data_IF_785983420391
#
_entry.id   IF_785983420391
#
_cell.length_a   1.000
_cell.length_b   1.000
_cell.length_c   1.000
_cell.angle_alpha   90.00
_cell.angle_beta   90.00
_cell.angle_gamma   90.00
#
_symmetry.space_group_name_H-M   'P 1'
#
loop_
_entity.id
_entity.type
_entity.pdbx_description
1 polymer ?
#
# COMPACT_ATOMS: atom_id res chain seq x y z
N UNK A 1 -4.34 -5.35 -41.46
CA UNK A 1 -3.69 -7.01 -41.49
C UNK A 1 -3.43 -7.75 -39.79
N UNK A 2 -4.02 -8.59 -39.32
CA UNK A 2 -3.99 -9.13 -38.20
C UNK A 2 -3.63 -10.26 -39.45
N UNK A 3 -2.70 -11.03 -39.03
CA UNK A 3 -2.01 -12.34 -39.52
C UNK A 3 -3.48 -13.71 -38.55
N UNK A 4 -3.83 -14.23 -39.80
CA UNK A 4 -4.69 -15.03 -39.34
C UNK A 4 -3.94 -16.48 -38.39
N UNK A 5 -2.63 -16.42 -38.17
CA UNK A 5 -1.55 -17.49 -37.47
C UNK A 5 -2.82 -18.54 -36.58
N UNK A 6 -3.98 -18.11 -36.04
CA UNK A 6 -4.67 -19.17 -35.27
C UNK A 6 -5.28 -20.15 -35.96
N UNK A 7 -5.43 -20.26 -36.82
CA UNK A 7 -5.90 -21.25 -37.52
C UNK A 7 -4.97 -22.26 -38.23
N UNK A 8 -4.18 -22.03 -38.43
CA UNK A 8 -2.93 -23.08 -38.90
C UNK A 8 -2.24 -23.75 -37.59
N UNK A 9 -2.01 -22.52 -36.92
CA UNK A 9 -1.54 -23.41 -35.38
C UNK A 9 -2.48 -24.39 -34.87
N UNK A 10 -3.69 -24.09 -34.67
CA UNK A 10 -4.68 -24.72 -34.00
C UNK A 10 -4.85 -26.43 -34.84
N UNK A 11 -5.04 -26.03 -36.24
CA UNK A 11 -5.25 -27.14 -37.11
C UNK A 11 -4.22 -28.49 -37.16
N UNK A 12 -2.40 -27.99 -36.10
CA UNK A 12 -1.86 -28.74 -36.76
C UNK A 12 -1.08 -29.32 -35.09
N UNK A 13 -2.10 -28.84 -33.92
CA UNK A 13 -1.84 -29.40 -32.85
C UNK A 13 -0.70 -28.50 -32.10
N UNK A 14 -0.48 -27.61 -32.29
CA UNK A 14 1.23 -26.99 -32.12
C UNK A 14 1.13 -26.18 -30.06
N UNK A 15 -0.36 -25.71 -30.22
CA UNK A 15 -1.03 -25.10 -29.06
C UNK A 15 -1.04 -26.14 -27.80
N UNK A 16 -1.34 -27.64 -28.12
CA UNK A 16 -1.26 -28.67 -27.35
C UNK A 16 -0.08 -29.18 -26.75
N UNK A 17 0.89 -29.03 -27.67
CA UNK A 17 2.38 -29.09 -27.51
C UNK A 17 2.94 -28.42 -26.67
N UNK A 18 2.57 -26.89 -27.29
CA UNK A 18 3.07 -26.02 -26.35
C UNK A 18 2.60 -25.61 -24.94
N UNK A 19 1.38 -25.71 -24.54
CA UNK A 19 1.01 -26.01 -23.70
C UNK A 19 1.29 -27.18 -22.78
N UNK A 20 1.55 -28.33 -23.05
CA UNK A 20 1.97 -29.52 -22.48
C UNK A 20 3.73 -29.15 -22.19
N UNK A 21 4.31 -28.52 -23.00
CA UNK A 21 5.32 -28.28 -23.00
C UNK A 21 5.86 -27.00 -21.40
N UNK A 22 4.82 -26.56 -21.65
CA UNK A 22 3.88 -25.26 -20.34
C UNK A 22 4.60 -26.01 -18.82
N UNK A 23 3.38 -27.18 -19.21
CA UNK A 23 2.94 -27.64 -18.01
C UNK A 23 3.77 -28.48 -17.65
N UNK A 24 4.94 -29.63 -18.12
CA UNK A 24 6.12 -30.00 -18.09
C UNK A 24 7.17 -29.13 -17.48
N UNK A 25 7.38 -28.08 -17.95
CA UNK A 25 8.17 -27.16 -17.45
C UNK A 25 7.54 -26.45 -16.09
N UNK A 26 6.44 -26.32 -15.50
CA UNK A 26 5.83 -25.84 -14.60
C UNK A 26 6.07 -27.59 -13.78
N UNK A 27 5.70 -28.70 -14.29
CA UNK A 27 5.67 -29.84 -13.53
C UNK A 27 7.07 -29.85 -12.66
N UNK A 28 8.24 -29.53 -13.59
CA UNK A 28 9.08 -29.92 -13.33
C UNK A 28 9.82 -28.82 -12.08
N UNK A 29 9.15 -27.48 -12.40
CA UNK A 29 9.44 -26.74 -11.30
C UNK A 29 8.80 -26.69 -10.09
N UNK A 30 7.78 -27.69 -9.79
CA UNK A 30 6.83 -28.15 -8.61
C UNK A 30 7.98 -29.33 -7.89
N UNK A 31 8.34 -30.33 -8.38
CA UNK A 31 8.98 -31.64 -8.27
C UNK A 31 10.43 -31.66 -7.63
N UNK A 32 11.14 -30.54 -8.43
CA UNK A 32 12.56 -30.00 -7.57
C UNK A 32 12.24 -29.08 -6.35
N UNK A 33 11.00 -29.38 -5.84
CA UNK A 33 10.70 -28.80 -4.42
C UNK A 33 10.33 -29.51 -3.16
N UNK A 34 10.29 -30.66 -3.81
CA UNK A 34 9.96 -32.05 -2.81
C UNK A 34 10.53 -31.90 -1.23
N UNK A 35 11.77 -31.67 -1.57
CA UNK A 35 12.85 -31.67 -0.77
C UNK A 35 13.13 -30.08 0.04
N UNK A 36 12.40 -29.43 0.98
CA UNK A 36 12.64 -28.24 2.15
C UNK A 36 12.88 -27.16 1.06
N UNK A 37 11.62 -26.11 0.85
CA UNK A 37 11.62 -25.10 1.12
C UNK A 37 11.90 -24.24 0.13
N UNK A 38 11.82 -24.10 -1.36
CA UNK A 38 12.06 -22.94 -2.27
C UNK A 38 11.14 -22.89 -3.65
N UNK A 39 10.17 -21.95 -3.45
CA UNK A 39 9.24 -21.83 -4.39
C UNK A 39 9.54 -21.00 -5.25
N UNK A 40 10.43 -21.66 -6.62
CA UNK A 40 10.88 -21.15 -7.82
C UNK A 40 10.05 -19.99 -8.40
N UNK A 41 10.92 -18.73 -8.27
CA UNK A 41 10.40 -17.94 -9.25
C UNK A 41 10.07 -18.00 -10.65
N UNK A 42 8.56 -18.26 -11.29
CA UNK A 42 7.92 -18.54 -12.59
C UNK A 42 9.07 -17.93 -13.48
N UNK A 43 9.48 -18.45 -14.63
CA UNK A 43 10.28 -17.89 -15.51
C UNK A 43 9.49 -16.89 -16.05
N UNK A 44 10.22 -15.35 -16.20
CA UNK A 44 8.99 -14.27 -17.19
C UNK A 44 8.96 -14.62 -17.99
N UNK A 45 9.61 -15.67 -18.77
CA UNK A 45 9.49 -15.74 -20.14
C UNK A 45 8.05 -17.16 -20.42
N UNK A 46 7.81 -17.63 -19.34
CA UNK A 46 6.89 -18.87 -19.06
C UNK A 46 5.22 -17.96 -18.91
N UNK A 47 5.69 -16.87 -18.10
CA UNK A 47 4.52 -15.76 -18.26
C UNK A 47 3.60 -15.75 -18.97
N UNK A 48 4.91 -14.70 -19.98
CA UNK A 48 4.41 -13.82 -20.78
C UNK A 48 4.31 -14.74 -22.09
N UNK A 49 4.71 -15.79 -22.53
CA UNK A 49 4.37 -16.76 -23.42
C UNK A 49 2.78 -17.25 -23.76
N UNK A 50 2.44 -17.70 -22.24
CA UNK A 50 0.91 -17.98 -21.78
C UNK A 50 0.19 -16.58 -22.22
N UNK A 51 0.22 -15.09 -21.97
CA UNK A 51 0.04 -14.14 -22.08
C UNK A 51 -0.07 -14.03 -23.34
N UNK A 52 1.10 -14.45 -24.73
CA UNK A 52 0.68 -14.18 -26.02
C UNK A 52 -0.22 -15.64 -26.69
N UNK A 53 0.03 -16.72 -26.07
CA UNK A 53 -1.08 -17.79 -26.18
C UNK A 53 -2.53 -17.14 -25.93
N UNK A 54 -2.36 -16.52 -25.04
CA UNK A 54 -3.82 -16.05 -24.56
C UNK A 54 -4.27 -15.30 -25.71
N UNK A 55 -3.38 -14.45 -25.95
CA UNK A 55 -3.68 -12.86 -27.16
C UNK A 55 -4.15 -13.35 -27.98
N UNK A 56 -3.48 -14.60 -28.93
CA UNK A 56 -3.37 -14.99 -30.20
C UNK A 56 -4.44 -15.91 -30.41
N UNK A 57 -4.97 -16.87 -29.60
CA UNK A 57 -5.94 -18.08 -29.38
C UNK A 57 -7.06 -17.37 -29.00
N UNK A 58 -7.00 -16.57 -28.23
CA UNK A 58 -8.65 -16.10 -27.33
C UNK A 58 -9.14 -17.48 -26.81
N UNK A 59 -10.60 -17.50 -27.26
CA UNK A 59 -11.39 -18.42 -26.56
C UNK A 59 -11.14 -19.75 -26.85
N UNK A 60 -10.26 -20.02 -27.63
CA UNK A 60 -9.93 -21.64 -28.02
C UNK A 60 -9.07 -22.14 -26.85
N UNK A 61 -8.17 -21.58 -26.09
CA UNK A 61 -7.19 -21.72 -25.38
C UNK A 61 -7.47 -21.72 -23.82
N UNK A 62 -9.01 -21.36 -23.44
CA UNK A 62 -9.71 -21.28 -22.61
C UNK A 62 -9.41 -22.76 -21.70
N UNK A 63 -9.83 -23.93 -21.67
CA UNK A 63 -9.72 -25.43 -21.43
C UNK A 63 -8.11 -25.39 -20.99
N UNK A 64 -7.00 -24.97 -22.04
CA UNK A 64 -5.70 -25.46 -21.16
C UNK A 64 -5.06 -24.41 -20.26
N UNK A 65 -5.88 -23.26 -20.69
CA UNK A 65 -5.01 -21.72 -19.75
C UNK A 65 -5.59 -21.77 -18.49
N UNK A 66 -7.10 -21.80 -18.34
CA UNK A 66 -7.75 -22.33 -17.00
C UNK A 66 -6.73 -23.50 -15.81
N UNK A 67 -6.49 -24.22 -16.06
CA UNK A 67 -5.72 -25.61 -15.17
C UNK A 67 -4.58 -24.95 -15.09
N UNK A 68 -3.86 -24.15 -16.26
CA UNK A 68 -2.42 -23.63 -15.66
C UNK A 68 -2.35 -22.21 -14.73
N UNK A 69 -3.82 -21.51 -14.85
CA UNK A 69 -3.73 -20.13 -14.05
C UNK A 69 -3.89 -20.46 -12.85
N UNK A 70 -4.84 -21.31 -12.12
CA UNK A 70 -4.97 -21.35 -10.79
C UNK A 70 -3.47 -22.00 -10.37
N UNK A 71 -2.37 -22.90 -11.00
CA UNK A 71 -1.03 -22.98 -10.40
C UNK A 71 -0.39 -21.92 -10.52
N UNK A 72 -0.39 -20.82 -11.51
CA UNK A 72 0.57 -19.89 -12.02
C UNK A 72 0.43 -18.52 -10.47
N UNK A 73 -0.87 -18.48 -10.66
CA UNK A 73 -1.28 -17.10 -9.46
C UNK A 73 -1.37 -18.01 -7.78
N UNK A 74 -1.40 -19.39 -7.68
CA UNK A 74 -1.12 -19.92 -6.33
C UNK A 74 0.74 -20.16 -6.21
N UNK A 75 1.56 -20.07 -7.24
CA UNK A 75 3.18 -19.77 -6.81
C UNK A 75 3.22 -18.49 -6.28
N UNK A 76 2.96 -17.24 -6.84
CA UNK A 76 3.40 -16.55 -6.62
C UNK A 76 3.04 -15.02 -7.29
N UNK A 77 2.81 -14.26 -6.73
CA UNK A 77 2.44 -12.44 -7.60
C UNK A 77 3.86 -11.97 -7.94
N UNK A 78 3.94 -12.04 -9.21
CA UNK A 78 4.84 -11.13 -9.98
C UNK A 78 4.38 -10.08 -10.66
N UNK A 79 5.37 -9.37 -11.12
CA UNK A 79 5.01 -8.14 -11.56
C UNK A 79 4.28 -8.99 -13.55
N UNK A 80 5.46 -9.92 -13.60
CA UNK A 80 5.00 -10.53 -15.02
C UNK A 80 3.65 -10.91 -15.25
N UNK A 81 3.52 -11.61 -14.01
CA UNK A 81 2.23 -12.50 -13.88
C UNK A 81 0.83 -11.34 -14.12
N UNK A 82 1.04 -10.37 -13.64
CA UNK A 82 -0.16 -9.24 -13.29
C UNK A 82 -0.61 -9.17 -14.65
N UNK A 83 0.67 -8.83 -15.52
CA UNK A 83 0.52 -8.52 -17.44
C UNK A 83 -0.02 -9.74 -17.61
N UNK A 84 0.46 -10.68 -18.00
CA UNK A 84 -0.08 -12.21 -18.26
C UNK A 84 -1.95 -12.40 -18.06
N UNK A 85 -1.90 -11.73 -16.73
CA UNK A 85 -3.31 -12.04 -16.05
C UNK A 85 -4.26 -10.98 -16.88
N UNK A 86 -3.96 -9.72 -16.98
CA UNK A 86 -4.42 -8.72 -18.16
C UNK A 86 -4.59 -8.76 -19.36
N UNK A 87 -3.54 -9.97 -19.79
CA UNK A 87 -3.76 -10.18 -21.24
C UNK A 87 -5.21 -11.63 -21.46
N UNK A 88 -4.91 -12.38 -20.45
CA UNK A 88 -5.74 -13.50 -20.16
C UNK A 88 -7.31 -12.62 -20.15
N UNK A 89 -7.36 -11.84 -19.13
CA UNK A 89 -8.92 -10.98 -19.01
C UNK A 89 -9.10 -10.11 -20.11
N UNK A 90 -8.30 -9.77 -20.59
CA UNK A 90 -8.62 -8.45 -22.31
C UNK A 90 -8.79 -9.95 -23.43
N UNK A 91 -8.48 -11.11 -23.02
CA UNK A 91 -8.60 -11.55 -24.63
C UNK A 91 -9.49 -12.69 -24.97
N UNK A 92 -9.78 -13.39 -23.15
CA UNK A 92 -10.72 -14.34 -22.94
C UNK A 92 -11.83 -13.82 -21.85
N UNK A 93 -13.02 -12.88 -22.33
CA UNK A 93 -13.93 -12.35 -21.25
C UNK A 93 -14.28 -13.98 -20.50
N UNK A 94 -14.63 -15.02 -21.03
CA UNK A 94 -14.60 -15.75 -20.06
C UNK A 94 -14.51 -16.28 -18.42
N UNK A 95 -13.03 -16.11 -18.92
CA UNK A 95 -12.16 -16.45 -17.93
C UNK A 95 -11.81 -15.07 -16.84
N UNK A 96 -12.38 -13.70 -17.53
CA UNK A 96 -12.58 -12.40 -16.70
C UNK A 96 -12.88 -13.00 -15.35
N UNK A 97 -13.80 -13.33 -14.76
CA UNK A 97 -14.26 -13.45 -13.33
C UNK A 97 -12.80 -14.56 -12.50
N UNK A 98 -12.66 -15.40 -13.37
CA UNK A 98 -11.69 -16.30 -12.74
C UNK A 98 -10.71 -15.91 -12.14
N UNK A 99 -9.98 -15.26 -13.07
CA UNK A 99 -9.01 -14.54 -12.86
C UNK A 99 -8.86 -13.39 -11.53
N UNK A 100 -10.02 -12.49 -12.21
CA UNK A 100 -10.55 -11.78 -11.11
C UNK A 100 -10.45 -12.23 -9.36
N UNK A 101 -10.93 -12.93 -9.46
CA UNK A 101 -11.21 -13.71 -7.60
C UNK A 101 -9.98 -14.24 -7.86
N UNK A 102 -8.75 -15.04 -8.40
CA UNK A 102 -7.83 -15.80 -7.90
C UNK A 102 -6.85 -14.25 -7.51
N UNK A 103 -6.41 -13.67 -8.10
CA UNK A 103 -5.48 -12.29 -8.06
C UNK A 103 -6.04 -11.44 -6.64
N UNK A 104 -7.61 -11.42 -6.52
CA UNK A 104 -7.82 -10.61 -5.19
C UNK A 104 -7.33 -11.85 -3.76
N UNK A 105 -7.93 -12.78 -4.09
CA UNK A 105 -7.52 -13.63 -2.96
C UNK A 105 -6.18 -13.50 -2.97
N UNK A 106 -5.24 -13.72 -4.01
CA UNK A 106 -3.91 -13.68 -3.40
C UNK A 106 -3.26 -12.33 -2.68
N UNK A 107 -3.56 -11.38 -3.65
CA UNK A 107 -3.76 -10.19 -2.99
C UNK A 107 -4.35 -9.73 -1.61
N UNK A 108 -4.81 -10.02 -1.24
CA UNK A 108 -5.55 -10.24 0.11
C UNK A 108 -5.04 -11.11 1.25
N UNK A 109 -4.11 -12.23 0.83
CA UNK A 109 -2.99 -13.22 1.40
C UNK A 109 -1.86 -12.33 2.13
N UNK A 110 -1.79 -11.70 1.24
CA UNK A 110 0.16 -11.12 0.78
C UNK A 110 -0.34 -9.79 1.86
N UNK A 111 -1.44 -9.07 1.57
CA UNK A 111 -2.15 -7.85 2.50
C UNK A 111 -1.92 -7.93 4.12
N UNK A 112 -2.47 -9.32 4.42
CA UNK A 112 -3.35 -9.44 5.21
C UNK A 112 -2.11 -9.92 6.39
N UNK A 113 -1.54 -10.75 5.69
CA UNK A 113 0.15 -11.59 6.40
C UNK A 113 1.05 -10.58 6.25
N UNK A 114 0.83 -9.41 6.54
CA UNK A 114 1.92 -8.38 6.18
C UNK A 114 2.05 -8.12 7.64
N UNK A 115 3.42 -8.64 8.80
CA UNK A 115 3.50 -8.28 9.84
C UNK A 115 4.45 -7.22 9.42
N UNK A 116 4.38 -6.21 10.43
CA UNK A 116 5.63 -5.23 10.82
C UNK A 116 6.30 -4.53 9.87
N UNK A 117 5.93 -3.71 8.93
CA UNK A 117 6.13 -2.95 7.96
C UNK A 117 6.70 -1.17 8.91
N UNK A 118 6.02 -1.37 10.22
CA UNK A 118 6.08 -0.11 11.25
C UNK A 118 8.05 0.06 11.42
N UNK A 119 8.03 1.02 11.54
CA UNK A 119 9.66 1.82 11.62
C UNK A 119 10.08 0.66 13.18
N UNK A 120 11.78 0.20 12.76
CA UNK A 120 12.20 0.02 13.53
C UNK A 120 12.89 1.09 14.03
N UNK A 121 11.88 1.71 15.40
CA UNK A 121 13.21 2.20 16.18
C UNK A 121 12.19 3.86 17.04
N UNK A 122 11.55 3.17 17.75
CA UNK A 122 10.87 4.18 18.66
C UNK A 122 12.18 4.25 19.71
N UNK A 123 12.61 5.46 19.75
CA UNK A 123 13.25 6.20 21.21
C UNK A 123 12.13 5.90 21.69
N UNK A 124 12.82 5.03 23.55
CA UNK A 124 11.71 5.47 24.49
C UNK A 124 11.64 6.92 25.10
N UNK A 125 10.22 7.17 24.81
CA UNK A 125 9.86 8.57 25.44
C UNK A 125 9.96 8.37 27.13
N UNK A 126 10.86 8.85 27.46
CA UNK A 126 11.44 8.99 28.91
C UNK A 126 10.47 9.22 29.55
N UNK A 127 10.06 8.69 30.68
CA UNK A 127 9.15 9.19 31.35
C UNK A 127 9.31 10.75 32.18
N UNK A 128 7.88 11.37 32.32
CA UNK A 128 7.91 12.51 32.32
C UNK A 128 7.62 12.51 34.38
N UNK A 129 9.16 12.85 34.48
CA UNK A 129 9.21 13.55 35.90
C UNK A 129 9.81 15.11 35.72
N UNK A 130 8.42 16.16 36.48
CA UNK A 130 8.86 17.54 36.15
C UNK A 130 9.65 17.98 36.91
N UNK A 131 11.00 19.17 36.64
CA UNK A 131 11.91 20.01 37.21
C UNK A 131 11.54 21.11 36.70
N UNK A 132 11.56 21.89 37.46
CA UNK A 132 11.28 23.55 37.04
C UNK A 132 12.54 24.00 37.38
N UNK A 133 13.23 25.55 37.13
CA UNK A 133 14.63 25.89 37.03
C UNK A 133 15.26 26.46 37.79
N UNK A 134 16.30 26.40 38.69
CA UNK A 134 16.94 26.82 39.95
C UNK A 134 17.26 28.37 39.38
N UNK A 135 17.69 28.81 40.32
CA UNK A 135 18.95 29.39 41.15
C UNK A 135 18.89 29.91 42.68
N UNK A 136 20.00 30.47 43.11
CA UNK A 136 21.60 29.85 43.54
C UNK A 136 21.50 29.87 45.05
N UNK A 137 22.63 28.95 45.52
CA UNK A 137 23.18 29.32 46.99
C UNK A 137 22.65 30.04 48.27
N UNK A 138 22.66 29.29 49.23
CA UNK A 138 24.55 29.65 50.55
C UNK A 138 24.58 28.43 51.07
N UNK A 139 25.81 28.35 51.48
CA UNK A 139 26.26 28.30 53.10
C UNK A 139 26.01 27.86 53.90
N UNK A 140 26.74 26.72 54.80
CA UNK A 140 27.12 26.63 55.69
C UNK A 140 26.19 27.00 57.20
N UNK A 141 26.34 25.24 58.15
CA UNK A 141 26.85 24.97 59.78
C UNK A 141 26.04 24.62 60.03
N UNK A 142 26.97 23.52 61.31
CA UNK A 142 26.88 22.47 62.44
C UNK A 142 25.72 22.22 62.78
N UNK A 143 25.94 20.93 63.08
CA UNK A 143 25.77 20.75 64.64
C UNK A 143 24.85 19.56 65.34
N UNK A 144 25.97 18.56 65.76
CA UNK A 144 25.28 17.48 66.70
C UNK A 144 24.12 16.33 65.73
N UNK A 145 24.24 14.76 66.23
CA UNK A 145 24.92 14.02 66.92
C UNK A 145 24.56 12.58 67.43
N UNK A 146 25.38 12.03 67.62
CA UNK A 146 25.05 10.93 67.82
C UNK A 146 24.25 9.42 67.04
N UNK A 147 24.69 8.05 67.28
CA UNK A 147 25.81 6.77 67.30
C UNK A 147 24.81 5.79 66.88
N UNK A 148 25.60 4.94 66.66
CA UNK A 148 25.42 3.30 67.33
C UNK A 148 24.80 2.17 66.00
N UNK A 149 26.25 1.40 65.25
CA UNK A 149 26.47 0.21 65.41
C UNK A 149 25.29 -0.73 64.27
N UNK A 150 25.61 -1.35 63.50
CA UNK A 150 25.88 -3.09 63.18
C UNK A 150 25.37 -4.01 63.93
N UNK A 151 24.55 -5.10 63.36
CA UNK A 151 25.45 -6.34 62.17
C UNK A 151 24.36 -6.88 61.37
N UNK A 152 25.28 -7.31 60.46
CA UNK A 152 24.86 -8.48 59.41
C UNK A 152 24.65 -9.57 60.08
N UNK A 153 23.38 -10.23 59.95
CA UNK A 153 23.21 -11.87 59.97
C UNK A 153 23.15 -12.47 58.56
N UNK A 154 23.51 -13.58 57.90
CA UNK A 154 23.29 -14.68 57.21
C UNK A 154 21.67 -15.40 57.38
N UNK A 155 21.40 -15.49 56.61
CA UNK A 155 20.76 -17.08 56.38
C UNK A 155 20.11 -17.07 54.77
N UNK A 156 20.88 -18.32 54.20
CA UNK A 156 20.64 -18.52 52.84
C UNK A 156 19.44 -20.23 53.55
N UNK A 157 19.19 -21.52 52.55
CA UNK A 157 18.82 -21.08 51.35
C UNK A 157 17.16 -21.89 51.27
N UNK A 158 16.27 -21.28 49.93
CA UNK A 158 15.53 -22.59 49.92
C UNK A 158 14.85 -22.88 48.44
N UNK A 159 15.13 -23.50 48.01
CA UNK A 159 14.91 -24.28 46.70
C UNK A 159 13.45 -24.13 45.84
N UNK A 160 13.11 -23.67 45.11
CA UNK A 160 12.62 -23.73 44.15
C UNK A 160 12.73 -23.76 42.58
N UNK A 161 12.07 -24.19 41.67
CA UNK A 161 12.55 -24.56 39.96
C UNK A 161 11.79 -23.54 39.76
N UNK A 162 13.08 -23.41 38.43
CA UNK A 162 12.49 -23.09 36.75
C UNK A 162 10.91 -22.42 36.00
N UNK A 163 11.08 -21.16 35.80
CA UNK A 163 10.62 -21.82 34.22
C UNK A 163 10.91 -20.38 33.52
N UNK A 164 11.55 -20.34 32.72
CA UNK A 164 11.50 -19.98 31.12
C UNK A 164 11.29 -18.41 30.74
N UNK A 165 11.80 -17.40 30.31
CA UNK A 165 12.02 -16.22 29.59
C UNK A 165 10.68 -16.42 28.53
N UNK A 166 9.79 -15.46 29.09
CA UNK A 166 8.82 -14.75 27.53
C UNK A 166 9.33 -13.27 27.32
N UNK A 167 9.40 -13.35 26.12
CA UNK A 167 10.08 -12.13 25.29
C UNK A 167 8.63 -11.41 25.36
N UNK A 168 8.54 -9.99 24.64
CA UNK A 168 7.72 -8.65 25.06
C UNK A 168 7.83 -8.30 23.62
N UNK A 169 7.43 -9.24 22.49
CA UNK A 169 6.84 -8.42 21.20
C UNK A 169 4.95 -8.75 20.64
N UNK A 170 4.46 -8.23 20.84
CA UNK A 170 2.77 -8.39 20.15
C UNK A 170 3.12 -8.45 18.85
N UNK A 171 3.47 -8.77 18.01
CA UNK A 171 3.47 -8.46 16.72
C UNK A 171 1.92 -8.71 16.11
N UNK A 172 1.14 -7.30 15.75
CA UNK A 172 0.00 -7.18 15.05
C UNK A 172 -0.23 -7.71 13.73
N UNK A 173 -0.97 -8.72 13.26
CA UNK A 173 -1.29 -9.22 12.04
C UNK A 173 -2.57 -8.35 11.65
N UNK A 174 -1.90 -7.13 10.66
CA UNK A 174 -3.19 -6.83 9.63
C UNK A 174 -4.55 -7.65 9.63
N UNK A 175 -5.69 -7.46 9.84
CA UNK A 175 -6.81 -8.47 9.97
C UNK A 175 -6.79 -8.65 8.54
N UNK A 176 -7.71 -9.75 7.90
CA UNK A 176 -7.91 -9.99 6.56
C UNK A 176 -9.26 -9.00 6.60
N UNK A 177 -9.03 -8.80 4.75
CA UNK A 177 -10.58 -7.74 4.04
C UNK A 177 -11.35 -8.92 4.03
N UNK A 178 -12.89 -8.43 5.22
CA UNK A 178 -13.93 -9.21 4.43
C UNK A 178 -14.54 -8.57 3.15
N UNK A 179 -14.78 -9.32 2.47
CA UNK A 179 -15.95 -8.59 1.08
C UNK A 179 -17.25 -9.43 1.41
N UNK A 180 -18.47 -8.49 1.46
CA UNK A 180 -20.09 -8.91 1.40
C UNK A 180 -19.86 -9.80 -0.02
N UNK A 181 -20.40 -10.96 0.53
CA UNK A 181 -21.01 -11.83 -0.02
C UNK A 181 -19.87 -13.23 -0.88
N UNK A 182 -18.84 -13.30 -0.04
CA UNK A 182 -17.35 -13.96 -0.39
C UNK A 182 -17.66 -14.78 0.77
N UNK A 183 -16.85 -16.33 0.51
CA UNK A 183 -17.34 -16.92 1.66
C UNK A 183 -16.09 -17.17 2.25
N UNK A 184 -14.90 -16.46 2.43
CA UNK A 184 -13.35 -16.51 2.67
C UNK A 184 -13.06 -15.86 4.08
N UNK A 185 -14.05 -15.49 4.71
CA UNK A 185 -13.93 -14.73 6.17
C UNK A 185 -13.10 -15.77 7.18
N UNK A 186 -13.23 -17.27 6.74
CA UNK A 186 -12.09 -18.17 7.86
C UNK A 186 -11.28 -18.46 7.20
N UNK A 187 -11.25 -19.01 5.97
CA UNK A 187 -10.33 -20.04 5.29
C UNK A 187 -8.79 -19.43 5.36
N UNK A 188 -8.76 -17.93 5.31
CA UNK A 188 -7.15 -17.69 5.03
C UNK A 188 -6.85 -17.78 6.97
N UNK A 189 -7.17 -17.73 7.96
CA UNK A 189 -6.45 -17.67 9.26
C UNK A 189 -5.73 -18.64 9.56
N UNK A 190 -5.80 -20.30 8.79
CA UNK A 190 -5.53 -21.24 8.58
C UNK A 190 -4.20 -21.38 7.36
N UNK A 191 -3.80 -20.39 6.69
CA UNK A 191 -2.80 -20.36 5.55
C UNK A 191 -1.77 -19.47 6.04
N UNK A 192 -1.10 -20.19 7.22
CA UNK A 192 0.47 -19.52 8.14
C UNK A 192 1.49 -19.62 6.69
N UNK A 193 1.61 -18.22 6.30
CA UNK A 193 3.21 -17.96 5.90
C UNK A 193 4.13 -18.41 7.21
N UNK A 194 4.95 -19.03 6.56
CA UNK A 194 6.22 -19.62 7.51
C UNK A 194 7.11 -18.72 6.95
N UNK A 195 7.43 -17.21 7.60
CA UNK A 195 8.75 -16.78 7.67
C UNK A 195 9.67 -17.41 8.50
N UNK A 196 10.33 -17.99 7.81
CA UNK A 196 12.07 -18.55 8.39
C UNK A 196 12.70 -17.07 7.87
N UNK A 197 13.37 -16.75 9.12
CA UNK A 197 14.75 -16.24 8.54
C UNK A 197 15.81 -16.69 8.29
N UNK A 198 16.11 -16.33 7.21
CA UNK A 198 17.47 -16.91 6.73
C UNK A 198 18.25 -15.73 5.74
N UNK A 199 19.12 -15.15 6.40
CA UNK A 199 20.38 -14.66 5.34
C UNK A 199 20.77 -15.56 4.79
N UNK A 200 21.62 -14.60 3.50
CA UNK A 200 22.23 -15.14 2.32
C UNK A 200 21.55 -15.65 0.79
N UNK A 201 21.69 -14.38 0.05
CA UNK A 201 22.21 -14.66 -1.42
C UNK A 201 20.92 -14.46 -2.27
N UNK A 202 20.26 -13.78 -3.18
CA UNK A 202 19.74 -13.88 -4.48
C UNK A 202 18.61 -14.17 -4.89
N UNK A 203 17.92 -13.29 -5.51
CA UNK A 203 17.13 -13.67 -5.48
C UNK A 203 15.02 -14.25 -5.38
N UNK A 204 15.45 -13.83 -3.72
CA UNK A 204 13.85 -13.69 -3.95
C UNK A 204 13.28 -12.26 -3.17
N UNK A 205 11.96 -12.16 -3.65
CA UNK A 205 11.55 -10.88 -3.29
C UNK A 205 11.37 -10.81 -2.05
N UNK A 206 11.55 -9.89 -0.69
CA UNK A 206 11.28 -9.54 -0.17
C UNK A 206 10.22 -9.09 0.03
N UNK A 207 9.29 -9.24 1.72
CA UNK A 207 7.83 -8.99 1.96
C UNK A 207 7.79 -7.97 1.62
N UNK A 208 8.67 -6.89 1.32
CA UNK A 208 8.18 -5.25 1.44
C UNK A 208 7.99 -5.55 -0.44
N UNK A 209 9.19 -5.69 -1.38
CA UNK A 209 8.78 -6.09 -2.46
C UNK A 209 7.17 -6.67 -2.84
N UNK A 210 7.17 -8.06 -1.98
CA UNK A 210 6.07 -8.56 -2.78
C UNK A 210 4.44 -7.63 -1.89
N UNK A 211 4.63 -6.99 -1.27
CA UNK A 211 3.63 -6.03 -0.58
C UNK A 211 3.41 -4.88 -1.80
N UNK A 212 4.55 -4.50 -2.07
CA UNK A 212 4.59 -3.38 -3.47
C UNK A 212 4.21 -4.08 -4.93
N UNK A 213 4.42 -5.08 -5.27
CA UNK A 213 3.33 -5.58 -6.17
C UNK A 213 1.84 -5.80 -6.35
N UNK A 214 1.94 -6.45 -4.67
CA UNK A 214 0.15 -6.86 -4.69
C UNK A 214 -0.71 -5.35 -4.63
N UNK A 215 -0.40 -4.41 -4.27
CA UNK A 215 -0.52 -3.15 -4.05
C UNK A 215 -0.91 -1.73 -5.95
N UNK A 216 0.44 -2.90 -6.21
CA UNK A 216 0.28 -2.40 -8.00
C UNK A 216 -0.50 -3.13 -8.81
N UNK A 217 -0.52 -3.96 -8.40
CA UNK A 217 -1.02 -4.83 -9.56
C UNK A 217 -2.76 -5.07 -9.09
N UNK A 218 -3.30 -4.91 -7.67
CA UNK A 218 -4.83 -4.03 -7.17
C UNK A 218 -4.77 -2.81 -8.09
N UNK A 219 -3.93 -2.12 -7.81
CA UNK A 219 -4.08 -0.61 -8.51
C UNK A 219 -4.39 -0.86 -10.57
N UNK A 220 -3.67 -1.33 -10.52
CA UNK A 220 -3.25 -1.32 -12.27
C UNK A 220 -4.08 -2.92 -13.14
N UNK A 221 -4.76 -3.63 -12.27
CA UNK A 221 -6.00 -4.18 -12.95
C UNK A 221 -7.56 -4.27 -12.93
N UNK A 222 -8.37 -4.29 -13.97
CA UNK A 222 -9.52 -3.77 -13.86
C UNK A 222 -10.32 -5.03 -13.16
N UNK A 223 -11.13 -4.71 -11.87
CA UNK A 223 -11.53 -5.50 -10.77
C UNK A 223 -13.07 -5.15 -10.98
N UNK A 224 -13.67 -4.63 -11.83
CA UNK A 224 -15.10 -4.59 -12.46
C UNK A 224 -16.04 -5.32 -12.04
N UNK A 225 -16.91 -4.88 -10.95
CA UNK A 225 -17.86 -5.85 -10.33
C UNK A 225 -17.94 -6.06 -8.76
N UNK A 226 -16.74 -5.64 -8.37
CA UNK A 226 -16.28 -5.84 -7.15
C UNK A 226 -16.35 -4.49 -6.01
N UNK A 227 -16.59 -5.26 -5.15
CA UNK A 227 -16.81 -4.00 -4.30
C UNK A 227 -15.67 -3.66 -3.28
N UNK A 228 -14.54 -3.09 -3.84
CA UNK A 228 -13.15 -2.49 -3.60
C UNK A 228 -13.03 -1.46 -2.49
N UNK A 229 -14.23 -1.26 -1.79
CA UNK A 229 -14.36 -0.07 -0.66
C UNK A 229 -13.37 -0.57 0.55
N UNK A 230 -13.70 -1.83 0.49
CA UNK A 230 -13.00 -2.49 2.27
C UNK A 230 -11.45 -2.29 1.76
N UNK A 231 -11.20 -3.18 0.43
CA UNK A 231 -9.88 -2.91 0.62
C UNK A 231 -9.38 -1.23 0.55
N UNK A 232 -9.45 -0.16 -0.17
CA UNK A 232 -9.39 0.75 -0.20
C UNK A 232 -9.13 1.63 1.11
N UNK A 233 -9.91 1.45 2.30
CA UNK A 233 -10.12 1.51 3.63
C UNK A 233 -9.05 0.89 4.43
N UNK A 234 -8.45 -0.46 3.99
CA UNK A 234 -8.09 -1.02 4.18
C UNK A 234 -6.31 -0.59 4.60
N UNK A 235 -6.06 -0.21 2.94
CA UNK A 235 -5.00 0.26 2.38
C UNK A 235 -4.70 1.25 2.87
N UNK A 236 -5.70 2.37 2.92
CA UNK A 236 -5.27 3.58 3.97
C UNK A 236 -5.11 3.57 4.98
N UNK A 237 -5.65 2.17 5.58
CA UNK A 237 -5.07 2.20 7.24
C UNK A 237 -3.72 1.77 7.66
N UNK A 238 -3.42 1.22 6.80
CA UNK A 238 -2.05 0.10 7.17
C UNK A 238 -0.75 0.41 5.87
N UNK A 239 -1.07 1.02 5.02
CA UNK A 239 0.35 1.22 3.84
C UNK A 239 0.48 2.68 3.99
N UNK A 240 -0.49 3.79 4.19
CA UNK A 240 -0.19 5.55 4.08
C UNK A 240 0.13 5.77 4.73
N UNK A 241 0.66 5.89 6.05
CA UNK A 241 1.03 6.67 6.74
C UNK A 241 2.53 6.10 7.48
N UNK A 242 3.56 6.90 7.43
CA UNK A 242 4.67 6.44 8.34
C UNK A 242 4.48 5.64 9.18
N UNK A 243 3.51 6.19 10.21
CA UNK A 243 3.31 5.67 11.19
C UNK A 243 3.10 4.13 11.10
N UNK A 244 2.23 3.81 10.42
CA UNK A 244 1.90 2.30 10.43
C UNK A 244 3.03 1.66 8.93
N UNK A 245 3.78 2.59 7.86
CA UNK A 245 4.79 1.82 7.01
C UNK A 245 5.96 2.81 6.89
N UNK A 246 6.91 2.17 7.17
CA UNK A 246 8.10 2.91 7.20
C UNK A 246 9.03 3.00 5.52
N UNK A 247 8.47 1.64 4.63
CA UNK A 247 8.85 2.10 3.84
C UNK A 247 8.34 2.99 2.49
N UNK A 248 9.00 3.47 1.92
CA UNK A 248 8.91 5.05 1.24
C UNK A 248 8.33 4.34 -0.12
N UNK A 249 8.71 3.14 -0.64
CA UNK A 249 8.36 2.24 -1.48
C UNK A 249 6.67 2.44 -1.44
N UNK A 250 6.05 1.22 -0.53
CA UNK A 250 4.90 0.63 -0.14
C UNK A 250 3.81 2.47 -0.29
N UNK A 251 4.65 3.29 0.72
CA UNK A 251 3.76 4.28 0.72
C UNK A 251 3.25 5.05 -0.38
N UNK A 252 4.37 5.25 -1.52
CA UNK A 252 4.35 6.01 -2.79
C UNK A 252 3.22 4.74 -3.49
N UNK A 253 3.43 3.59 -3.61
CA UNK A 253 2.01 2.82 -4.49
C UNK A 253 1.28 2.64 -3.61
N UNK A 254 0.86 2.90 -2.26
CA UNK A 254 -0.51 2.63 -1.45
C UNK A 254 -1.32 4.32 -1.85
N UNK A 255 -0.76 4.82 -2.20
CA UNK A 255 -1.41 6.22 -2.58
C UNK A 255 -2.05 6.03 -3.82
N UNK A 256 -1.03 5.45 -4.92
CA UNK A 256 -1.74 5.36 -5.79
C UNK A 256 -2.49 4.52 -6.25
N UNK A 257 -2.91 3.31 -5.42
CA UNK A 257 -3.40 2.41 -5.20
C UNK A 257 -4.73 2.80 -4.68
N UNK A 258 -4.91 3.74 -3.62
CA UNK A 258 -5.85 4.49 -3.16
C UNK A 258 -6.23 5.55 -4.13
N UNK A 259 -5.88 6.02 -4.75
CA UNK A 259 -6.59 7.03 -5.32
C UNK A 259 -7.18 6.59 -7.15
N UNK A 260 -6.55 5.69 -7.71
CA UNK A 260 -6.81 4.52 -8.73
C UNK A 260 -8.36 3.81 -8.54
N UNK A 261 -8.43 2.98 -7.39
CA UNK A 261 -9.45 2.13 -6.65
C UNK A 261 -10.73 3.00 -6.26
N UNK A 262 -10.44 4.27 -5.80
CA UNK A 262 -11.42 5.53 -5.96
C UNK A 262 -12.25 6.15 -7.00
N UNK A 263 -11.42 6.51 -8.02
CA UNK A 263 -12.29 6.93 -9.21
C UNK A 263 -13.79 5.97 -10.24
N UNK A 264 -13.38 4.54 -10.19
CA UNK A 264 -14.50 3.34 -10.13
C UNK A 264 -15.59 3.64 -9.34
N UNK A 265 -15.09 3.95 -7.96
CA UNK A 265 -16.50 3.98 -6.74
C UNK A 265 -17.04 5.08 -7.29
N UNK A 266 -16.61 6.69 -7.59
CA UNK A 266 -16.68 7.92 -7.92
C UNK A 266 -17.56 7.63 -8.78
N UNK A 267 -17.29 7.36 -10.12
CA UNK A 267 -18.18 6.73 -11.34
C UNK A 267 -19.54 6.31 -11.62
N UNK A 268 -19.48 5.18 -10.47
CA UNK A 268 -20.51 4.23 -10.14
C UNK A 268 -21.15 5.22 -9.31
N UNK A 269 -20.80 6.03 -8.26
CA UNK A 269 -21.90 6.49 -7.74
C UNK A 269 -22.76 7.94 -8.28
N UNK A 270 -21.99 8.35 -9.15
CA UNK A 270 -22.68 9.40 -9.98
C UNK A 270 -23.87 8.70 -10.91
N UNK A 271 -24.34 7.61 -10.89
CA UNK A 271 -25.39 7.13 -11.37
C UNK A 271 -26.44 6.10 -10.95
N UNK A 272 -26.36 6.07 -9.44
CA UNK A 272 -27.26 5.67 -8.76
C UNK A 272 -27.45 6.33 -7.20
N UNK A 273 -27.60 7.87 -7.45
CA UNK A 273 -28.35 8.60 -5.93
C UNK A 273 -29.04 7.95 -4.93
N UNK A 274 -28.34 7.40 -3.97
CA UNK A 274 -28.80 7.00 -2.55
C UNK A 274 -28.93 5.89 -1.90
N UNK A 275 -28.12 4.66 -2.66
CA UNK A 275 -27.79 3.27 -2.23
C UNK A 275 -26.45 3.05 -1.97
N UNK A 276 -25.42 4.34 -2.85
CA UNK A 276 -23.88 4.47 -2.21
C UNK A 276 -23.57 5.46 -1.15
N UNK A 277 -24.19 5.79 -0.60
CA UNK A 277 -23.91 6.81 0.14
C UNK A 277 -22.60 6.21 1.43
N UNK A 278 -22.98 5.29 1.75
CA UNK A 278 -21.76 4.51 2.74
C UNK A 278 -20.56 4.59 1.69
N UNK A 279 -20.28 4.16 0.29
CA UNK A 279 -19.49 4.19 0.00
C UNK A 279 -18.29 5.75 -0.40
N UNK A 280 -19.64 6.66 -0.90
CA UNK A 280 -18.90 8.23 -0.80
C UNK A 280 -18.36 8.63 0.63
N UNK A 281 -18.99 8.17 1.80
CA UNK A 281 -18.23 8.26 2.87
C UNK A 281 -16.81 7.93 3.02
N UNK A 282 -16.67 6.65 3.03
CA UNK A 282 -15.76 5.79 2.77
C UNK A 282 -14.52 6.59 2.09
N UNK A 283 -14.91 7.38 0.65
CA UNK A 283 -14.41 7.80 -0.02
C UNK A 283 -13.92 9.16 0.62
N UNK A 284 -14.64 9.84 1.02
CA UNK A 284 -14.25 11.45 2.03
C UNK A 284 -13.42 10.87 2.74
N UNK A 285 -13.87 9.63 3.92
CA UNK A 285 -12.72 9.41 4.96
C UNK A 285 -11.31 9.13 4.13
N UNK A 286 -11.38 8.33 3.19
CA UNK A 286 -9.72 7.55 2.55
C UNK A 286 -8.63 9.47 1.85
N UNK A 287 -9.70 10.00 1.40
CA UNK A 287 -8.98 11.06 1.15
C UNK A 287 -8.79 12.21 1.84
N UNK A 288 -9.54 12.57 3.39
CA UNK A 288 -9.02 13.24 4.72
C UNK A 288 -7.22 12.47 4.70
N UNK A 289 -7.79 10.81 4.77
CA UNK A 289 -6.36 10.52 5.24
C UNK A 289 -5.13 10.45 4.04
N UNK A 290 -5.56 10.90 2.94
CA UNK A 290 -4.70 10.87 1.56
C UNK A 290 -4.15 12.63 1.82
N UNK A 291 -4.62 13.58 1.91
CA UNK A 291 -4.36 14.97 2.34
C UNK A 291 -3.37 15.07 3.61
N UNK A 292 -4.18 14.53 4.59
CA UNK A 292 -3.30 14.60 5.64
C UNK A 292 -1.68 14.08 5.54
N UNK A 293 -1.64 12.78 4.75
CA UNK A 293 -0.27 12.18 4.19
C UNK A 293 0.52 13.24 3.49
N UNK A 294 -0.46 13.95 2.42
CA UNK A 294 -0.02 14.69 1.26
C UNK A 294 0.74 15.88 1.78
N UNK A 295 -0.22 16.20 3.38
CA UNK A 295 0.84 17.33 3.97
C UNK A 295 2.06 17.09 5.11
N UNK A 296 2.22 15.85 5.46
CA UNK A 296 2.53 15.50 7.14
C UNK A 296 3.64 14.30 6.35
N UNK A 297 4.25 13.77 5.25
CA UNK A 297 5.19 12.69 4.99
C UNK A 297 6.22 13.37 5.03
N UNK A 298 7.35 12.54 5.26
CA UNK A 298 8.08 13.56 5.62
C UNK A 298 9.52 13.47 4.24
N UNK A 299 8.96 12.22 3.41
CA UNK A 299 9.44 12.04 1.64
C UNK A 299 8.82 13.12 0.95
N UNK A 300 9.07 14.07 0.29
CA UNK A 300 8.82 15.03 -0.70
C UNK A 300 8.13 14.20 -1.86
N UNK A 301 8.46 13.07 -2.78
CA UNK A 301 7.90 12.33 -3.61
C UNK A 301 6.46 11.76 -2.56
N UNK A 302 6.63 10.95 -2.21
CA UNK A 302 5.35 10.54 -0.88
C UNK A 302 4.28 11.89 -1.63
N UNK A 303 4.38 13.00 -1.22
CA UNK A 303 3.57 14.40 -0.79
C UNK A 303 3.41 14.87 -2.43
N UNK A 304 4.62 14.96 -3.03
CA UNK A 304 3.80 15.14 -4.52
C UNK A 304 3.04 13.96 -5.37
N UNK A 305 3.20 12.75 -5.09
CA UNK A 305 2.31 11.76 -5.58
C UNK A 305 0.87 11.95 -4.95
N UNK A 306 0.63 12.27 -4.20
CA UNK A 306 -0.62 12.04 -3.64
C UNK A 306 -1.75 13.75 -4.30
N UNK A 307 -0.55 14.77 -4.35
CA UNK A 307 -1.26 16.07 -5.17
C UNK A 307 -1.18 15.71 -6.58
N UNK A 308 -0.87 15.41 -7.34
CA UNK A 308 -0.02 14.75 -8.69
C UNK A 308 -1.24 14.14 -8.96
N UNK A 309 -2.20 12.68 -8.53
CA UNK A 309 -3.54 12.24 -8.91
C UNK A 309 -4.62 12.74 -8.70
N UNK A 310 -4.04 14.26 -7.85
CA UNK A 310 -6.21 14.32 -7.80
C UNK A 310 -6.63 15.37 -8.64
N UNK A 311 -7.18 14.14 -9.49
CA UNK A 311 -7.98 14.45 -10.71
C UNK A 311 -9.58 15.38 -10.69
N UNK A 312 -9.79 15.97 -11.65
CA UNK A 312 -11.04 16.67 -11.58
C UNK A 312 -12.17 15.81 -10.99
N UNK A 313 -12.50 14.27 -11.03
CA UNK A 313 -13.27 13.72 -10.25
C UNK A 313 -13.06 13.56 -8.79
N UNK A 314 -12.07 14.28 -8.78
CA UNK A 314 -12.25 14.29 -6.85
C UNK A 314 -12.72 15.68 -6.30
N UNK A 315 -12.80 16.64 -7.52
CA UNK A 315 -13.34 18.22 -7.11
C UNK A 315 -14.37 18.19 -6.05
N UNK A 316 -16.00 17.45 -6.36
CA UNK A 316 -16.80 17.72 -5.67
C UNK A 316 -16.51 17.23 -4.22
N UNK A 317 -15.57 16.64 -3.99
CA UNK A 317 -15.18 16.40 -2.34
C UNK A 317 -14.27 17.37 -2.03
N UNK A 318 -13.36 17.52 -3.10
CA UNK A 318 -12.03 18.15 -2.33
C UNK A 318 -12.41 19.94 -2.05
N UNK A 319 -13.96 20.21 -3.17
CA UNK A 319 -14.39 21.53 -2.73
C UNK A 319 -14.79 21.84 -1.05
N UNK A 320 -14.96 20.20 -0.18
CA UNK A 320 -15.69 20.32 1.00
C UNK A 320 -14.36 21.12 2.20
N UNK A 321 -15.14 21.85 2.89
CA UNK A 321 -14.53 22.60 4.27
C UNK A 321 -13.17 21.83 4.70
N UNK A 322 -13.44 20.74 5.03
CA UNK A 322 -12.28 20.05 5.55
C UNK A 322 -11.45 19.41 4.73
N UNK A 323 -11.50 19.45 3.24
CA UNK A 323 -10.75 18.77 2.72
C UNK A 323 -9.49 20.39 1.95
N UNK A 324 -10.70 21.52 1.81
CA UNK A 324 -10.20 22.84 1.66
C UNK A 324 -8.96 23.10 2.70
N UNK A 325 -9.08 23.13 3.71
CA UNK A 325 -8.01 23.52 4.81
C UNK A 325 -7.36 22.68 4.66
N UNK A 326 -7.25 21.43 4.66
CA UNK A 326 -5.42 20.74 4.22
C UNK A 326 -5.11 21.37 3.09
N UNK A 327 -5.47 21.48 1.81
CA UNK A 327 -4.94 22.18 0.49
C UNK A 327 -4.57 23.52 0.56
N UNK A 328 -5.06 24.82 2.21
CA UNK A 328 -4.65 25.71 1.75
C UNK A 328 -3.20 25.43 2.70
N UNK A 329 -3.06 24.34 3.81
CA UNK A 329 -1.70 24.12 4.20
C UNK A 329 -0.67 23.61 3.18
N UNK A 330 -1.18 22.66 2.23
CA UNK A 330 -0.24 22.15 1.29
C UNK A 330 0.34 23.55 0.49
N UNK A 331 -0.12 25.00 0.42
CA UNK A 331 0.03 25.74 -0.39
C UNK A 331 1.41 26.59 -0.21
N UNK A 332 1.65 25.84 1.45
CA UNK A 332 2.62 26.39 2.00
C UNK A 332 4.22 25.47 2.08
N UNK A 333 3.74 24.36 1.06
CA UNK A 333 4.89 23.27 0.90
C UNK A 333 6.25 23.68 0.89
N UNK A 334 7.33 22.81 1.58
CA UNK A 334 8.42 23.37 1.30
C UNK A 334 9.10 23.24 -0.53
N UNK A 335 8.45 22.59 -0.86
CA UNK A 335 8.50 21.52 -2.30
C UNK A 335 7.89 22.90 -3.72
N UNK A 336 8.67 23.33 -4.18
CA UNK A 336 7.80 24.13 -5.16
C UNK A 336 7.58 23.52 -6.25
N UNK A 337 7.23 22.37 -6.51
CA UNK A 337 6.25 21.36 -7.61
C UNK A 337 5.39 21.20 -6.68
N UNK A 338 4.77 20.91 -5.74
CA UNK A 338 4.38 20.44 -4.99
C UNK A 338 3.20 21.91 -4.49
N UNK A 339 3.56 22.85 -4.28
CA UNK A 339 2.64 24.26 -3.80
C UNK A 339 2.09 24.77 -5.72
N UNK A 340 3.13 24.12 -6.66
CA UNK A 340 1.87 24.53 -8.13
C UNK A 340 1.62 23.09 -8.52
N UNK A 341 1.33 22.08 -7.92
CA UNK A 341 0.35 21.50 -8.32
C UNK A 341 -0.98 21.78 -6.90
N UNK A 342 -0.74 21.90 -6.04
CA UNK A 342 -2.03 22.64 -5.03
C UNK A 342 -2.66 23.87 -5.80
N UNK A 343 -1.70 24.67 -6.07
CA UNK A 343 -2.12 26.30 -6.71
C UNK A 343 -3.11 25.81 -7.86
N UNK A 344 -2.51 25.16 -8.80
CA UNK A 344 -3.44 24.47 -9.93
C UNK A 344 -4.98 23.74 -9.57
N UNK A 345 -4.67 22.72 -8.05
CA UNK A 345 -5.79 22.15 -8.02
C UNK A 345 -6.56 23.18 -6.94
N UNK A 346 -6.54 24.42 -7.00
CA UNK A 346 -7.21 25.45 -6.20
C UNK A 346 -8.21 26.23 -7.09
N UNK A 347 -7.06 26.58 -8.40
CA UNK A 347 -7.50 26.93 -9.30
C UNK A 347 -9.03 26.23 -9.84
N UNK A 348 -8.47 25.12 -10.22
CA UNK A 348 -10.19 24.54 -10.34
C UNK A 348 -11.08 24.14 -9.33
N UNK A 349 -10.62 24.37 -8.25
CA UNK A 349 -12.23 24.13 -6.95
C UNK A 349 -12.88 25.54 -6.60
N UNK A 350 -11.67 26.54 -7.89
CA UNK A 350 -12.16 28.22 -7.82
C UNK A 350 -13.81 27.54 -8.71
N UNK A 351 -14.10 27.19 -9.59
CA UNK A 351 -14.87 27.03 -10.24
C UNK A 351 -16.17 26.24 -9.69
N UNK A 352 -15.69 25.66 -8.55
CA UNK A 352 -16.52 24.62 -8.14
C UNK A 352 -16.97 25.70 -6.66
N UNK A 353 -16.32 25.85 -5.68
CA UNK A 353 -16.67 26.49 -4.64
C UNK A 353 -16.03 28.10 -5.02
N UNK A 354 -16.17 29.28 -5.32
CA UNK A 354 -15.87 30.16 -5.43
C UNK A 354 -15.59 30.97 -3.79
N UNK A 355 -16.33 30.76 -3.34
CA UNK A 355 -16.30 31.92 -1.96
C UNK A 355 -15.37 31.35 -0.94
N UNK A 356 -15.61 30.12 -0.25
CA UNK A 356 -14.41 29.52 0.60
C UNK A 356 -12.85 29.65 -0.56
N UNK A 357 -12.49 29.58 -1.69
CA UNK A 357 -11.48 29.64 -1.94
C UNK A 357 -10.48 30.62 -2.77
N UNK A 358 -11.44 31.87 -3.18
CA UNK A 358 -11.38 32.75 -4.34
C UNK A 358 -10.36 33.93 -2.71
N UNK A 359 -10.60 33.74 -1.88
CA UNK A 359 -10.55 34.94 -0.69
C UNK A 359 -8.59 34.37 -0.54
N UNK A 360 -8.39 33.18 -0.29
CA UNK A 360 -7.24 32.86 -0.47
C UNK A 360 -6.46 32.53 -1.48
N UNK A 361 -6.98 32.37 -2.08
CA UNK A 361 -6.35 32.53 -3.73
C UNK A 361 -5.70 34.05 -3.70
N UNK A 362 -6.88 34.75 -3.63
CA UNK A 362 -6.69 36.36 -3.60
C UNK A 362 -5.37 36.77 -2.60
N UNK A 363 -5.27 36.63 -1.35
CA UNK A 363 -4.36 36.65 -0.64
C UNK A 363 -3.02 35.93 -0.93
N UNK A 364 -2.83 34.90 -1.52
CA UNK A 364 -1.68 34.55 -2.22
C UNK A 364 -1.03 34.71 -3.19
N UNK A 365 -1.58 35.50 -4.20
CA UNK A 365 -1.70 36.57 -5.66
C UNK A 365 -1.25 37.76 -5.21
N UNK A 366 -1.33 38.17 -3.74
CA UNK A 366 -0.86 39.71 -3.16
C UNK A 366 0.63 39.02 -2.62
N UNK A 367 0.80 38.18 -2.29
CA UNK A 367 1.54 37.63 -1.55
C UNK A 367 2.65 37.36 -2.35
N UNK A 368 2.62 36.74 -3.11
CA UNK A 368 3.59 36.39 -4.72
C UNK A 368 3.75 37.45 -5.35
N UNK A 369 3.42 38.57 -5.87
CA UNK A 369 3.31 40.30 -6.04
C UNK A 369 4.09 41.15 -5.03
N UNK A 370 3.91 40.68 -3.93
CA UNK A 370 4.54 41.51 -2.57
C UNK A 370 6.12 40.53 -2.82
N UNK A 371 6.25 39.49 -2.90
CA UNK A 371 7.18 38.47 -2.77
C UNK A 371 8.32 38.98 -3.72
N UNK A 372 7.72 39.04 -5.32
CA UNK A 372 8.20 39.78 -6.41
C UNK A 372 9.19 40.75 -6.37
N UNK A 373 8.21 41.84 -5.68
CA UNK A 373 8.75 43.12 -5.72
C UNK A 373 9.84 43.42 -4.92
N UNK A 374 9.59 42.59 -3.65
CA UNK A 374 10.97 42.68 -2.77
C UNK A 374 12.00 41.89 -2.93
N UNK A 375 11.69 40.96 -3.52
CA UNK A 375 12.74 39.57 -3.44
C UNK A 375 14.40 40.21 -5.03
N UNK A 376 15.23 39.88 -4.03
CA UNK A 376 17.07 40.64 -4.42
C UNK A 376 17.54 39.03 -4.87
N UNK A 377 16.90 37.66 -4.94
CA UNK A 377 17.54 36.68 -5.58
C UNK A 377 16.89 36.17 -6.66
N UNK A 378 17.65 35.93 -7.81
CA UNK A 378 17.06 35.11 -8.68
C UNK A 378 16.56 33.59 -8.98
N UNK A 379 16.88 33.14 -8.09
CA UNK A 379 15.76 32.00 -7.57
C UNK A 379 14.40 32.31 -6.96
N UNK A 380 14.25 33.09 -6.61
CA UNK A 380 13.36 33.31 -5.83
C UNK A 380 11.84 33.97 -6.48
N UNK A 381 12.55 34.27 -7.64
CA UNK A 381 12.01 35.06 -9.06
C UNK A 381 11.58 34.12 -9.81
N UNK A 382 12.42 33.21 -10.07
CA UNK A 382 11.78 32.14 -10.92
C UNK A 382 11.04 31.28 -10.43
N UNK A 383 11.05 30.69 -8.84
CA UNK A 383 10.72 30.46 -8.04
C UNK A 383 8.93 31.19 -7.46
#
# INVERSE_FOLDING_TARGET
>A
MTYAAGEEFQKRDYVNKLVEILKNELKLLTESTSAKKKGGILSTAILLTLGLIAKNLGSAATGHIKGLLDTIIGRGLSQPLSITCALVAEHIPEMKRDVQEGLLKRINVILANTTGIGVPGGLPVGAVAGITPGSPTPGTAAGYGHRLSIPSSRLTPLRARHSVVGSPFSQVRTSAVPLPGFPWGEAFSKTSFVAGETDLSGDALTESQLVSVALKTLGNFDFEGYKLASFVRHIAQNFISIKTCGVREIRLEGVRTCLRLMLPLINSANHIPGQMQKELDAVSEVLTKLLIVGISDPDAEVRKCVFSMLDSQFDNFLAQSRHLNSLFVALNDEVFAIRGLVMQCLGRLSDVNPACVQPTLRSVLLKIITDLADSGTAKNKEE
#
